data_IF_037426820212
#
_entry.id   IF_037426820212
#
_cell.length_a   1.000
_cell.length_b   1.000
_cell.length_c   1.000
_cell.angle_alpha   90.00
_cell.angle_beta   90.00
_cell.angle_gamma   90.00
#
_symmetry.space_group_name_H-M   'P 1'
#
loop_
_entity.id
_entity.type
_entity.pdbx_description
1 polymer ?
#
# COMPACT_ATOMS: atom_id res chain seq x y z
N UNK A 1 23.94 -12.47 15.10
CA UNK A 1 22.78 -13.16 16.52
C UNK A 1 21.99 -12.50 17.28
N UNK A 2 23.11 -11.58 17.98
CA UNK A 2 22.82 -10.52 18.50
C UNK A 2 21.58 -9.26 18.66
N UNK A 3 21.95 -8.91 17.32
CA UNK A 3 20.54 -7.67 16.66
C UNK A 3 19.20 -8.05 16.38
N UNK A 4 18.97 -9.36 15.93
CA UNK A 4 17.71 -9.46 15.80
C UNK A 4 16.94 -9.98 17.53
N UNK A 5 17.34 -10.40 18.18
CA UNK A 5 17.05 -10.24 19.78
C UNK A 5 16.43 -9.00 19.84
N UNK A 6 17.33 -7.83 20.27
CA UNK A 6 17.41 -6.70 20.28
C UNK A 6 16.27 -5.77 19.76
N UNK A 7 16.54 -6.29 18.58
CA UNK A 7 14.94 -5.52 17.38
C UNK A 7 13.38 -6.11 17.76
N UNK A 8 13.38 -7.35 17.89
CA UNK A 8 12.50 -8.25 18.33
C UNK A 8 11.69 -7.62 19.79
N UNK A 9 12.77 -7.21 20.95
CA UNK A 9 12.77 -6.95 22.15
C UNK A 9 11.89 -5.34 21.82
N UNK A 10 12.70 -4.25 21.23
CA UNK A 10 12.53 -3.00 21.07
C UNK A 10 11.19 -2.90 20.00
N UNK A 11 10.66 -4.08 18.97
CA UNK A 11 9.26 -4.48 18.70
C UNK A 11 8.20 -4.52 19.66
N UNK A 12 8.33 -5.29 20.64
CA UNK A 12 7.51 -5.44 21.53
C UNK A 12 7.31 -4.37 22.65
N UNK A 13 8.24 -3.30 22.43
CA UNK A 13 8.11 -2.53 23.64
C UNK A 13 7.79 -1.14 22.68
N UNK A 14 7.69 -0.90 21.24
CA UNK A 14 7.35 -0.14 20.52
C UNK A 14 5.62 0.11 20.12
N UNK A 15 5.23 -1.45 19.56
CA UNK A 15 4.09 -1.80 19.66
C UNK A 15 2.98 -0.95 20.77
N UNK A 16 3.66 -0.64 21.74
CA UNK A 16 2.83 0.43 22.76
C UNK A 16 2.04 1.38 22.25
N UNK A 17 2.54 1.72 21.34
CA UNK A 17 1.88 3.13 20.46
C UNK A 17 0.48 2.36 19.84
N UNK A 18 0.51 1.44 19.38
CA UNK A 18 -0.18 0.74 18.56
C UNK A 18 -1.35 -0.04 19.31
N UNK A 19 -1.09 -0.87 20.53
CA UNK A 19 -2.06 -1.30 21.51
C UNK A 19 -2.72 -0.07 22.24
N UNK A 20 -1.80 0.84 22.86
CA UNK A 20 -2.68 2.27 23.29
C UNK A 20 -3.67 2.37 22.71
N UNK A 21 -3.74 3.09 21.33
CA UNK A 21 -4.83 3.60 20.49
C UNK A 21 -6.37 2.65 20.27
N UNK A 22 -6.60 2.47 21.05
CA UNK A 22 -7.77 1.77 20.79
C UNK A 22 -8.84 1.70 19.58
N UNK A 23 -8.84 2.74 18.95
CA UNK A 23 -9.65 2.77 17.65
C UNK A 23 -8.78 2.43 16.38
N UNK A 24 -7.74 2.75 16.15
CA UNK A 24 -6.36 2.42 15.14
C UNK A 24 -6.83 0.94 15.18
N UNK A 25 -6.37 -0.18 16.52
CA UNK A 25 -6.49 -0.88 16.89
C UNK A 25 -7.95 -2.12 16.19
N UNK A 26 -8.85 -1.21 17.04
CA UNK A 26 -9.72 -2.00 16.38
C UNK A 26 -10.64 -1.98 14.91
N UNK A 27 -9.90 -0.43 14.09
CA UNK A 27 -10.32 -0.92 12.79
C UNK A 27 -9.39 -1.58 12.23
N UNK A 28 -8.13 -2.05 12.92
CA UNK A 28 -7.56 -3.23 11.86
C UNK A 28 -7.64 -4.05 12.21
N UNK A 29 -8.46 -4.99 13.12
CA UNK A 29 -8.67 -6.04 13.14
C UNK A 29 -10.23 -6.22 12.49
N UNK A 30 -11.11 -5.37 12.81
CA UNK A 30 -12.00 -5.20 11.70
C UNK A 30 -12.02 -5.47 10.41
N UNK A 31 -11.03 -4.78 10.05
CA UNK A 31 -10.61 -4.55 8.45
C UNK A 31 -9.62 -6.28 7.97
N UNK A 32 -8.35 -6.47 9.07
CA UNK A 32 -8.10 -7.92 8.72
C UNK A 32 -9.62 -9.02 8.77
N UNK A 33 -10.44 -9.12 9.49
CA UNK A 33 -11.45 -10.01 9.18
C UNK A 33 -12.23 -9.75 8.35
N UNK A 34 -12.58 -8.89 7.99
CA UNK A 34 -13.25 -8.53 6.71
C UNK A 34 -12.82 -8.89 5.17
N UNK A 35 -11.16 -9.03 4.78
CA UNK A 35 -10.52 -9.42 4.31
C UNK A 35 -10.45 -10.64 4.43
N UNK A 36 -10.43 -11.61 5.83
CA UNK A 36 -9.61 -13.29 6.00
C UNK A 36 -8.61 -13.46 5.89
N UNK A 37 -7.79 -12.32 6.12
CA UNK A 37 -6.15 -12.62 5.60
C UNK A 37 -5.67 -12.26 7.19
N UNK A 38 -5.95 -12.98 8.23
CA UNK A 38 -5.56 -13.40 9.30
C UNK A 38 -4.17 -14.01 9.25
N UNK A 39 -4.41 -15.20 8.22
CA UNK A 39 -3.18 -16.10 8.45
C UNK A 39 -1.67 -15.30 8.15
N UNK A 40 -1.93 -13.85 7.49
CA UNK A 40 -0.73 -13.06 7.28
C UNK A 40 -0.52 -11.96 8.28
N UNK A 41 -1.00 -11.88 9.54
CA UNK A 41 -1.00 -10.86 10.24
C UNK A 41 0.26 -11.06 10.76
N UNK A 42 0.99 -9.99 11.39
CA UNK A 42 2.40 -10.00 12.22
C UNK A 42 2.35 -8.41 12.69
N UNK A 43 3.39 -8.56 13.78
CA UNK A 43 4.32 -7.17 13.71
C UNK A 43 4.45 -6.00 13.12
N UNK A 44 5.17 -6.35 12.00
CA UNK A 44 5.55 -5.27 11.14
C UNK A 44 4.74 -4.97 10.04
N UNK A 45 3.15 -5.98 9.85
CA UNK A 45 2.26 -5.66 9.10
C UNK A 45 1.20 -4.45 10.09
N UNK A 46 1.39 -4.61 11.29
CA UNK A 46 0.73 -4.23 12.50
C UNK A 46 0.53 -2.44 12.40
N UNK A 47 2.15 -2.86 12.25
CA UNK A 47 2.95 -1.41 12.14
C UNK A 47 3.07 -0.45 11.04
N UNK A 48 3.25 -0.75 9.77
CA UNK A 48 2.84 -0.33 8.70
C UNK A 48 1.33 0.25 8.75
N UNK A 49 0.50 -0.61 9.09
CA UNK A 49 -0.96 -0.52 8.84
C UNK A 49 -1.22 1.27 9.86
N UNK A 50 -0.58 1.22 10.85
CA UNK A 50 -0.98 2.02 11.71
C UNK A 50 -0.44 3.28 11.21
N UNK A 51 0.82 3.43 10.15
CA UNK A 51 1.55 4.63 10.06
C UNK A 51 0.50 4.84 8.82
N UNK A 52 0.55 3.95 7.79
CA UNK A 52 -0.59 4.29 6.74
C UNK A 52 -2.09 4.31 6.97
N UNK A 53 -2.50 4.47 8.45
CA UNK A 53 -3.90 5.08 8.96
C UNK A 53 -3.53 6.49 9.41
N UNK A 54 -2.55 6.63 9.66
CA UNK A 54 -1.94 8.25 10.28
C UNK A 54 -1.76 9.33 9.01
N UNK A 55 -1.35 8.58 7.64
CA UNK A 55 -1.29 9.10 6.55
C UNK A 55 -2.35 9.30 6.07
N UNK A 56 -3.06 8.24 5.46
CA UNK A 56 -4.74 8.28 5.03
C UNK A 56 -5.78 9.31 5.98
N UNK A 57 -5.82 9.72 7.66
CA UNK A 57 -6.31 10.31 8.47
C UNK A 57 -5.82 11.66 7.96
N UNK A 58 -4.92 12.01 7.76
CA UNK A 58 -3.94 13.13 7.56
C UNK A 58 -4.55 13.54 5.57
N UNK A 59 -4.25 12.68 4.75
CA UNK A 59 -5.15 13.52 3.57
C UNK A 59 -6.46 13.64 3.67
N UNK A 60 -7.13 12.34 4.22
CA UNK A 60 -8.33 12.95 4.51
C UNK A 60 -9.14 14.14 4.94
N UNK A 61 -7.99 14.77 5.84
CA UNK A 61 -8.37 16.17 6.83
C UNK A 61 -8.20 17.40 5.59
N UNK A 62 -6.82 17.12 5.23
CA UNK A 62 -6.35 18.34 4.49
C UNK A 62 -7.07 18.12 3.37
N UNK A 63 -7.55 17.48 2.52
CA UNK A 63 -7.86 17.29 1.15
C UNK A 63 -9.02 16.55 0.98
N UNK A 64 -10.38 16.81 1.84
CA UNK A 64 -11.09 15.69 1.88
C UNK A 64 -12.04 15.74 0.32
N UNK A 65 -12.11 16.90 -0.78
CA UNK A 65 -12.58 16.82 -1.97
C UNK A 65 -11.82 15.75 -3.28
N UNK A 66 -10.22 15.65 -2.31
CA UNK A 66 -9.33 14.49 -3.71
C UNK A 66 -9.95 13.11 -3.59
N UNK A 67 -9.64 12.55 -5.05
CA UNK A 67 -9.40 11.20 -4.87
C UNK A 67 -8.12 10.98 -4.20
N UNK A 68 -8.19 9.61 -3.89
CA UNK A 68 -7.45 8.32 -3.57
C UNK A 68 -7.14 7.54 -4.38
N UNK A 69 -5.81 6.68 -4.34
CA UNK A 69 -5.24 5.77 -5.24
C UNK A 69 -4.90 4.75 -4.64
N UNK A 70 -5.22 3.28 -4.85
CA UNK A 70 -4.42 2.07 -3.99
C UNK A 70 -4.06 1.10 -5.53
N UNK A 71 -2.92 0.83 -5.65
CA UNK A 71 -2.33 -0.05 -6.27
C UNK A 71 -1.51 -1.24 -5.36
N UNK A 72 -2.61 -2.46 -5.70
CA UNK A 72 -2.20 -3.47 -4.97
C UNK A 72 -3.12 -3.45 -3.94
N UNK A 73 -4.39 -4.41 -3.71
CA UNK A 73 -5.30 -4.54 -2.57
C UNK A 73 -5.34 -6.07 -2.07
N UNK A 74 -4.52 -6.90 -2.78
CA UNK A 74 -4.93 -7.98 -2.39
C UNK A 74 -5.98 -8.47 -2.17
N UNK A 75 -6.30 -8.91 -0.42
CA UNK A 75 -7.60 -9.57 -0.29
C UNK A 75 -8.18 -8.10 0.08
N UNK A 76 -7.90 -6.88 0.25
CA UNK A 76 -8.73 -5.54 0.39
C UNK A 76 -8.45 -5.39 2.07
N UNK A 77 -7.54 -5.76 2.83
CA UNK A 77 -7.40 -5.43 3.94
C UNK A 77 -6.81 -3.67 4.78
N UNK A 78 -5.82 -3.17 3.69
CA UNK A 78 -5.32 -1.91 3.30
C UNK A 78 -6.35 -1.06 2.82
N UNK A 79 -7.09 -1.32 1.71
CA UNK A 79 -8.46 -0.88 1.22
C UNK A 79 -9.76 -0.83 2.39
N UNK A 80 -9.98 -1.60 3.27
CA UNK A 80 -11.01 -1.65 3.89
C UNK A 80 -10.53 -0.33 5.33
N UNK A 81 -9.39 -0.21 5.65
CA UNK A 81 -9.07 0.58 6.23
C UNK A 81 -8.92 2.24 5.79
N UNK A 82 -8.44 2.12 4.53
CA UNK A 82 -8.36 3.22 3.54
C UNK A 82 -10.02 4.00 3.46
N UNK A 83 -11.06 3.15 3.49
CA UNK A 83 -12.52 3.57 3.03
C UNK A 83 -13.22 3.50 4.61
N UNK A 84 -13.04 2.92 5.49
CA UNK A 84 -13.29 3.24 6.79
C UNK A 84 -12.71 4.79 7.22
N UNK A 85 -11.60 4.72 6.83
CA UNK A 85 -11.01 6.04 7.90
C UNK A 85 -11.49 7.47 6.77
N UNK A 86 -11.79 7.27 5.24
CA UNK A 86 -12.48 8.10 4.26
C UNK A 86 -13.83 8.35 4.71
N UNK A 87 -14.58 7.36 5.14
CA UNK A 87 -16.09 6.94 5.68
C UNK A 87 -16.44 8.07 6.60
N UNK A 88 -15.61 8.23 7.62
CA UNK A 88 -14.73 8.61 8.98
C UNK A 88 -14.99 10.25 8.77
N UNK A 89 -14.76 10.94 7.46
CA UNK A 89 -14.09 12.12 7.83
C UNK A 89 -15.77 12.55 6.90
N UNK A 90 -16.76 13.28 7.36
CA UNK A 90 -17.78 13.64 6.83
C UNK A 90 -17.74 14.81 5.46
N UNK A 91 -16.75 15.00 5.82
CA UNK A 91 -16.31 16.29 3.99
C UNK A 91 -15.82 15.46 2.68
N UNK A 92 -15.47 13.96 3.19
CA UNK A 92 -15.08 13.44 2.24
C UNK A 92 -15.67 12.84 0.80
N UNK A 93 -15.56 13.83 0.11
CA UNK A 93 -16.15 13.35 -1.36
C UNK A 93 -15.72 12.91 -2.40
N UNK A 94 -13.92 12.82 -2.36
CA UNK A 94 -13.19 11.99 -3.50
C UNK A 94 -13.87 10.59 -3.55
N UNK A 95 -13.10 9.74 -4.16
CA UNK A 95 -13.45 8.86 -4.99
C UNK A 95 -12.13 7.64 -4.34
N UNK A 96 -11.75 6.26 -4.12
CA UNK A 96 -10.69 5.51 -3.94
C UNK A 96 -10.97 4.98 -5.29
N UNK A 97 -10.12 4.89 -5.63
CA UNK A 97 -9.87 4.04 -6.76
C UNK A 97 -8.60 3.37 -6.82
N UNK A 98 -9.16 1.77 -6.47
CA UNK A 98 -8.16 0.49 -6.30
C UNK A 98 -8.11 -0.34 -7.60
N UNK A 99 -6.62 -0.54 -8.12
CA UNK A 99 -5.82 -1.40 -9.06
C UNK A 99 -5.40 -2.38 -9.05
N UNK A 100 -5.67 -3.44 -9.19
CA UNK A 100 -5.11 -5.01 -9.00
C UNK A 100 -5.62 -5.93 -9.86
N UNK A 101 -4.90 -6.92 -9.90
CA UNK A 101 -4.89 -7.54 -11.17
C UNK A 101 -5.75 -8.85 -10.57
N UNK A 102 -6.08 -9.11 -9.56
CA UNK A 102 -6.44 -10.23 -8.47
C UNK A 102 -6.32 -11.53 -9.22
N UNK A 103 -5.14 -11.40 -10.36
CA UNK A 103 -3.91 -12.72 -10.64
C UNK A 103 -2.63 -12.90 -10.00
N UNK A 104 -2.27 -12.11 -9.02
CA UNK A 104 -1.30 -12.46 -8.35
C UNK A 104 -0.07 -11.43 -8.80
N UNK A 105 1.16 -11.50 -8.59
CA UNK A 105 2.25 -10.64 -9.39
C UNK A 105 2.03 -10.56 -10.47
N UNK A 106 2.69 -9.74 -11.21
CA UNK A 106 3.52 -9.73 -12.31
C UNK A 106 4.54 -11.18 -12.85
N UNK A 107 5.44 -10.30 -13.94
CA UNK A 107 6.97 -11.43 -14.08
C UNK A 107 7.70 -10.35 -13.13
N UNK A 108 8.66 -11.64 -12.61
CA UNK A 108 9.51 -10.42 -12.40
C UNK A 108 10.60 -10.42 -13.22
N UNK A 109 11.29 -9.21 -12.95
CA UNK A 109 12.61 -8.43 -14.13
C UNK A 109 13.84 -8.97 -13.40
N UNK A 110 14.64 -8.11 -13.81
CA UNK A 110 16.03 -7.94 -13.00
C UNK A 110 16.56 -7.64 -12.68
N UNK A 111 15.86 -6.49 -12.02
CA UNK A 111 15.80 -5.81 -11.09
C UNK A 111 14.94 -6.55 -9.64
N UNK A 112 14.28 -7.19 -9.76
CA UNK A 112 13.17 -8.04 -8.95
C UNK A 112 14.37 -9.66 -8.35
N UNK A 113 15.52 -9.45 -9.23
CA UNK A 113 16.21 -10.65 -8.69
C UNK A 113 16.91 -11.00 -6.88
N UNK A 114 16.72 -11.80 -6.37
CA UNK A 114 16.40 -12.06 -4.84
C UNK A 114 16.90 -13.40 -4.40
N UNK A 115 17.63 -13.36 -3.41
CA UNK A 115 18.66 -14.43 -2.61
C UNK A 115 17.45 -15.17 -2.34
N UNK A 116 15.92 -14.94 -1.73
CA UNK A 116 14.96 -15.43 -1.06
C UNK A 116 13.99 -16.06 -2.09
N UNK A 117 14.08 -15.34 -3.41
CA UNK A 117 13.55 -16.25 -4.82
C UNK A 117 14.47 -16.62 -5.86
N UNK A 118 15.18 -17.41 -5.67
CA UNK A 118 16.45 -17.56 -6.62
C UNK A 118 16.23 -18.47 -7.96
N UNK A 119 14.58 -18.91 -7.51
CA UNK A 119 14.73 -20.00 -8.97
C UNK A 119 13.37 -19.45 -9.62
N UNK A 120 13.08 -20.30 -10.73
CA UNK A 120 11.43 -19.64 -11.88
C UNK A 120 10.34 -20.27 -10.65
N UNK A 121 10.69 -21.58 -10.21
CA UNK A 121 9.37 -22.11 -9.09
C UNK A 121 9.08 -21.21 -8.17
N UNK A 122 10.59 -20.49 -7.37
CA UNK A 122 10.22 -19.56 -6.15
C UNK A 122 9.71 -18.36 -6.71
N UNK A 123 9.38 -17.75 -7.85
CA UNK A 123 8.94 -16.51 -8.24
C UNK A 123 7.69 -16.81 -8.91
N UNK A 124 7.29 -18.36 -9.53
CA UNK A 124 6.55 -18.77 -9.85
C UNK A 124 5.15 -18.91 -8.45
N UNK A 125 5.48 -19.44 -7.54
CA UNK A 125 4.72 -20.01 -6.05
C UNK A 125 4.57 -18.36 -5.82
N UNK A 126 5.46 -17.69 -5.55
CA UNK A 126 5.25 -16.11 -4.72
C UNK A 126 4.28 -15.84 -5.66
N UNK A 127 4.38 -15.55 -7.25
CA UNK A 127 3.38 -14.76 -7.89
C UNK A 127 1.44 -15.44 -7.65
N UNK A 128 1.74 -16.65 -7.36
CA UNK A 128 -0.01 -17.86 -7.11
C UNK A 128 -0.24 -17.06 -5.92
N UNK A 129 0.64 -17.19 -4.92
CA UNK A 129 0.55 -16.30 -2.96
C UNK A 129 -0.26 -15.21 -3.36
N UNK A 130 0.39 -14.23 -4.36
CA UNK A 130 -0.86 -12.59 -4.52
C UNK A 130 -1.88 -12.88 -4.61
N UNK A 131 -2.61 -14.17 -5.61
CA UNK A 131 -3.91 -14.09 -6.10
C UNK A 131 -4.75 -14.16 -4.98
N UNK A 132 -5.90 -13.54 -5.51
CA UNK A 132 -7.06 -13.20 -4.75
C UNK A 132 -8.34 -13.05 -5.28
N UNK A 133 -10.09 -13.12 -4.98
CA UNK A 133 -11.21 -13.35 -5.75
C UNK A 133 -11.33 -11.94 -5.70
N UNK A 134 -11.87 -11.46 -6.47
CA UNK A 134 -12.23 -10.01 -7.11
C UNK A 134 -13.78 -10.21 -6.79
N UNK A 135 -14.88 -11.11 -6.96
CA UNK A 135 -15.92 -11.01 -6.66
C UNK A 135 -15.78 -11.05 -4.49
N UNK A 136 -15.34 -11.50 -4.46
CA UNK A 136 -15.05 -11.77 -2.85
C UNK A 136 -14.88 -10.36 -2.14
N UNK A 137 -13.60 -9.68 -2.76
CA UNK A 137 -13.32 -8.39 -2.22
C UNK A 137 -14.00 -7.27 -2.91
N UNK A 138 -14.80 -7.27 -3.76
CA UNK A 138 -16.36 -6.24 -4.43
C UNK A 138 -17.05 -6.75 -3.65
N UNK A 139 -17.36 -7.51 -3.15
CA UNK A 139 -18.65 -8.00 -1.62
C UNK A 139 -18.33 -7.24 -0.75
N UNK A 140 -17.08 -7.69 -0.15
CA UNK A 140 -16.22 -6.91 1.18
C UNK A 140 -16.44 -5.39 1.18
N UNK A 141 -16.02 -4.79 -0.06
CA UNK A 141 -16.03 -2.96 -0.30
C UNK A 141 -17.48 -2.24 -0.54
N UNK A 142 -18.55 -3.12 -0.83
CA UNK A 142 -19.92 -2.86 -1.38
C UNK A 142 -20.48 -2.02 -0.48
N UNK A 143 -20.33 -1.64 0.54
CA UNK A 143 -20.68 -0.62 1.74
C UNK A 143 -20.01 0.45 1.67
N UNK A 144 -18.96 0.48 0.84
CA UNK A 144 -18.28 2.07 0.33
C UNK A 144 -18.99 2.18 -0.71
N UNK A 145 -19.71 3.37 -0.99
CA UNK A 145 -20.16 3.61 -2.45
C UNK A 145 -19.46 4.41 -3.60
N UNK A 146 -17.94 4.69 -2.69
CA UNK A 146 -17.16 6.00 -3.08
C UNK A 146 -15.94 5.05 -3.66
N UNK A 147 -16.37 3.65 -3.20
CA UNK A 147 -14.95 2.93 -3.95
C UNK A 147 -15.19 2.54 -5.12
N UNK A 148 -14.02 2.54 -6.21
CA UNK A 148 -13.62 2.16 -7.82
C UNK A 148 -13.08 0.65 -7.68
N UNK A 149 -13.68 -0.09 -7.85
CA UNK A 149 -12.41 -1.24 -8.99
C UNK A 149 -12.21 -1.45 -9.68
N UNK A 150 -10.78 -1.44 -10.68
CA UNK A 150 -10.41 -1.21 -11.43
C UNK A 150 -9.43 -2.47 -11.49
N UNK A 151 -10.10 -3.74 -12.07
CA UNK A 151 -9.29 -4.85 -12.10
C UNK A 151 -8.77 -5.23 -13.54
N UNK A 152 -7.28 -5.68 -13.27
CA UNK A 152 -6.44 -5.72 -14.84
C UNK A 152 -5.05 -5.16 -14.22
N UNK A 153 -4.13 -5.93 -14.89
CA UNK A 153 -3.07 -5.02 -14.82
C UNK A 153 -2.45 -3.83 -15.13
N UNK A 154 -1.61 -3.21 -14.43
CA UNK A 154 -1.26 -1.68 -14.31
C UNK A 154 -0.01 -2.31 -14.98
N UNK A 155 0.26 -0.80 -16.34
CA UNK A 155 -0.02 0.43 -15.95
C UNK A 155 -1.56 0.81 -17.06
N UNK A 156 -2.18 -0.06 -17.60
CA UNK A 156 -2.59 -0.51 -18.53
C UNK A 156 -4.27 0.19 -17.95
N UNK A 157 -4.49 0.05 -16.62
CA UNK A 157 -5.61 0.56 -15.99
C UNK A 157 -5.81 2.05 -15.67
N UNK A 158 -4.83 2.25 -15.62
CA UNK A 158 -4.61 4.46 -15.22
C UNK A 158 -4.88 5.16 -16.13
N UNK A 159 -5.32 4.85 -17.45
CA UNK A 159 -6.24 5.64 -18.24
C UNK A 159 -7.43 5.91 -17.64
N UNK A 160 -8.09 5.10 -16.94
CA UNK A 160 -9.46 5.49 -16.40
C UNK A 160 -9.94 6.50 -15.77
N UNK A 161 -8.42 6.71 -15.34
CA UNK A 161 -8.08 8.01 -13.78
C UNK A 161 -7.38 9.15 -14.45
N UNK A 162 -7.32 9.05 -15.95
CA UNK A 162 -6.16 9.87 -16.51
C UNK A 162 -6.14 11.69 -15.84
N UNK A 163 -7.85 11.75 -15.73
CA UNK A 163 -8.53 12.94 -15.37
C UNK A 163 -8.35 13.82 -14.05
N UNK A 164 -7.89 12.43 -13.19
CA UNK A 164 -7.53 12.58 -11.36
C UNK A 164 -6.98 13.51 -11.24
N UNK A 165 -6.92 13.94 -9.93
CA UNK A 165 -6.26 14.27 -8.62
C UNK A 165 -5.93 13.98 -7.69
N UNK A 166 -5.20 13.34 -6.98
CA UNK A 166 -4.76 12.76 -5.89
C UNK A 166 -4.66 13.25 -4.82
N UNK A 167 -4.72 13.03 -3.44
CA UNK A 167 -4.46 13.39 -2.48
C UNK A 167 -3.45 12.96 -1.81
N UNK A 168 -3.90 11.16 -1.81
CA UNK A 168 -3.27 10.13 -1.32
C UNK A 168 -2.80 9.16 -2.46
N UNK A 169 -2.00 8.35 -2.39
CA UNK A 169 -1.51 7.23 -3.65
C UNK A 169 -0.89 6.40 -2.27
N UNK A 170 -1.50 4.52 -2.65
CA UNK A 170 -0.67 3.65 -1.58
C UNK A 170 -0.10 3.02 -3.09
N UNK A 171 1.18 2.32 -3.03
CA UNK A 171 1.66 1.59 -3.70
C UNK A 171 2.40 0.44 -3.20
N UNK A 172 1.80 -0.62 -3.69
CA UNK A 172 2.08 -2.21 -2.69
C UNK A 172 2.03 -2.95 -3.90
N UNK A 173 2.76 -3.47 -4.73
CA UNK A 173 2.60 -4.10 -5.98
C UNK A 173 3.82 -4.90 -6.02
N UNK A 174 4.86 -4.77 -5.22
CA UNK A 174 6.01 -5.52 -4.94
C UNK A 174 7.28 -5.23 -6.29
N UNK A 175 6.52 -5.38 -7.07
CA UNK A 175 7.73 -5.58 -8.10
C UNK A 175 8.09 -4.14 -8.86
N UNK A 176 9.76 -4.37 -9.58
CA UNK A 176 10.27 -3.05 -10.04
C UNK A 176 8.94 -2.22 -10.86
N UNK A 177 8.55 -2.50 -12.18
CA UNK A 177 7.76 -2.16 -13.32
C UNK A 177 6.40 -1.42 -12.88
N UNK A 178 5.70 -2.43 -11.82
CA UNK A 178 4.78 -2.11 -11.48
C UNK A 178 4.83 -0.69 -10.57
N UNK A 179 5.81 -0.64 -9.81
CA UNK A 179 6.18 0.66 -8.57
C UNK A 179 6.56 1.64 -9.66
N UNK A 180 7.16 1.39 -10.61
CA UNK A 180 8.13 2.36 -11.62
C UNK A 180 6.97 3.44 -12.15
N UNK A 181 6.15 2.07 -12.68
CA UNK A 181 5.03 2.58 -13.69
C UNK A 181 4.02 3.64 -13.07
N UNK A 182 3.60 2.76 -11.91
CA UNK A 182 2.12 3.65 -10.58
C UNK A 182 3.46 5.26 -9.99
N UNK A 183 4.24 5.45 -9.86
CA UNK A 183 5.37 6.49 -9.34
C UNK A 183 4.97 7.67 -10.66
N UNK A 184 5.08 7.12 -11.66
CA UNK A 184 5.56 7.88 -13.06
C UNK A 184 4.09 8.49 -13.57
N UNK A 185 3.14 7.52 -13.43
CA UNK A 185 1.37 8.22 -13.43
C UNK A 185 0.77 9.15 -12.53
N UNK A 186 0.97 8.45 -11.37
CA UNK A 186 0.35 9.26 -10.09
C UNK A 186 1.26 10.21 -9.33
N UNK A 187 2.65 10.62 -9.34
CA UNK A 187 3.18 11.61 -9.07
C UNK A 187 2.78 12.84 -9.93
N UNK A 188 2.90 13.40 -11.41
CA UNK A 188 2.28 14.39 -11.44
C UNK A 188 0.45 14.73 -10.64
N UNK A 189 0.18 13.64 -10.92
CA UNK A 189 -1.71 14.02 -10.35
C UNK A 189 -1.50 14.25 -9.31
N UNK A 190 -0.27 13.92 -8.51
CA UNK A 190 -0.67 14.19 -6.66
C UNK A 190 -0.49 15.78 -7.01
N UNK A 191 -1.51 16.09 -5.76
CA UNK A 191 -1.69 17.25 -4.90
C UNK A 191 -0.68 17.62 -4.64
N UNK A 192 -0.20 18.87 -4.47
CA UNK A 192 1.03 19.96 -3.88
C UNK A 192 0.86 19.41 -2.36
N UNK A 193 1.29 18.56 -1.58
CA UNK A 193 1.02 18.66 0.15
C UNK A 193 0.54 16.93 0.04
N UNK A 194 0.37 16.12 -0.75
CA UNK A 194 -0.22 14.96 -0.77
C UNK A 194 0.82 14.31 -0.80
N UNK A 195 0.52 12.63 -0.37
CA UNK A 195 1.10 11.96 0.29
C UNK A 195 1.05 10.66 -0.64
N UNK A 196 2.40 9.96 -1.18
CA UNK A 196 2.55 8.76 -1.67
C UNK A 196 3.19 7.53 -0.60
N UNK A 197 2.52 6.53 -0.04
CA UNK A 197 3.04 5.59 0.37
C UNK A 197 3.66 4.76 -0.10
N UNK A 198 4.53 3.51 -0.23
CA UNK A 198 5.61 2.67 -1.11
C UNK A 198 5.35 1.80 0.90
N UNK A 199 4.40 0.49 0.21
CA UNK A 199 4.32 -0.50 1.36
C UNK A 199 5.90 -1.62 1.47
N UNK A 200 6.89 -1.18 0.26
CA UNK A 200 7.37 -2.34 0.09
C UNK A 200 9.16 -2.21 0.00
N UNK A 201 9.28 -0.81 0.02
CA UNK A 201 10.39 -0.03 -0.20
C UNK A 201 11.75 -0.94 0.76
N UNK A 202 11.35 -1.10 1.71
CA UNK A 202 12.79 -1.52 2.75
C UNK A 202 12.72 -3.35 2.57
N UNK A 203 11.81 -3.85 1.84
CA UNK A 203 11.96 -5.35 1.92
C UNK A 203 13.09 -5.98 1.17
N UNK A 204 14.07 -6.84 1.08
CA UNK A 204 14.85 -7.66 0.89
C UNK A 204 14.69 -8.69 -0.23
N UNK A 205 13.27 -9.06 -0.14
CA UNK A 205 12.77 -9.98 -1.06
C UNK A 205 12.05 -10.02 -2.19
N UNK A 206 11.74 -8.00 -2.25
CA UNK A 206 11.76 -7.23 -3.60
C UNK A 206 12.22 -6.29 -3.59
N UNK A 207 13.92 -6.51 -3.89
CA UNK A 207 14.59 -5.33 -3.72
C UNK A 207 14.13 -4.44 -4.93
N UNK A 208 13.70 -4.87 -6.18
CA UNK A 208 13.07 -3.84 -7.62
C UNK A 208 12.02 -2.86 -6.87
N UNK A 209 11.28 -3.13 -5.75
CA UNK A 209 10.77 -1.85 -5.27
C UNK A 209 11.54 -0.82 -4.58
N UNK A 210 12.53 -0.85 -3.88
CA UNK A 210 13.48 0.08 -3.40
C UNK A 210 14.45 1.02 -4.73
N UNK A 211 14.48 0.00 -5.75
CA UNK A 211 14.94 0.73 -6.79
C UNK A 211 14.16 1.58 -7.93
N UNK A 212 13.34 1.41 -8.18
CA UNK A 212 12.46 1.90 -8.74
C UNK A 212 11.72 3.38 -7.93
N UNK A 213 11.75 3.57 -6.83
CA UNK A 213 11.73 4.39 -6.05
C UNK A 213 12.88 5.61 -5.60
N UNK A 214 14.16 4.83 -5.73
CA UNK A 214 15.19 5.46 -5.44
C UNK A 214 15.17 5.92 -6.98
N UNK A 215 15.07 5.08 -8.00
CA UNK A 215 15.59 5.89 -9.71
C UNK A 215 14.92 7.42 -9.71
N UNK A 216 13.22 7.17 -9.01
CA UNK A 216 12.18 8.42 -9.34
C UNK A 216 13.05 9.66 -8.58
N UNK A 217 13.21 9.43 -7.38
CA UNK A 217 13.88 10.45 -6.17
C UNK A 217 15.30 11.14 -6.83
N UNK A 218 16.18 10.23 -7.71
CA UNK A 218 16.99 11.13 -8.65
C UNK A 218 16.84 12.12 -9.56
N UNK A 219 14.93 11.99 -10.07
CA UNK A 219 14.53 13.01 -11.24
C UNK A 219 14.28 13.95 -10.20
N UNK A 220 12.93 13.52 -9.36
CA UNK A 220 12.08 14.31 -8.91
C UNK A 220 12.46 14.41 -7.04
N UNK A 221 12.15 15.70 -6.97
CA UNK A 221 12.58 15.91 -5.30
C UNK A 221 11.31 16.15 -4.64
N UNK A 222 11.00 15.32 -3.99
CA UNK A 222 9.52 15.93 -3.33
C UNK A 222 9.67 17.09 -2.16
N UNK A 223 8.54 17.56 -1.29
CA UNK A 223 9.18 18.43 -0.09
C UNK A 223 9.66 17.52 1.12
N UNK A 224 9.08 16.40 1.15
CA UNK A 224 9.59 14.99 2.28
C UNK A 224 9.53 13.66 1.67
N UNK A 225 10.58 13.34 1.98
CA UNK A 225 10.67 11.44 2.45
C UNK A 225 11.50 11.27 3.18
N UNK A 226 10.70 9.95 3.68
CA UNK A 226 11.13 9.59 5.20
C UNK A 226 11.02 7.60 4.33
N UNK A 227 12.07 6.90 4.99
CA UNK A 227 12.23 5.23 4.96
C UNK A 227 11.61 4.92 6.09
N UNK A 228 10.95 3.99 6.73
CA UNK A 228 10.61 3.68 7.95
C UNK A 228 10.78 2.16 8.48
N UNK A 229 11.42 2.38 9.60
CA UNK A 229 11.86 1.35 9.65
C UNK A 229 11.17 -0.13 9.72
N UNK A 230 9.96 -0.52 9.39
CA UNK A 230 9.12 -1.28 9.11
C UNK A 230 9.24 -1.71 7.67
N UNK A 231 9.99 -1.57 6.83
CA UNK A 231 10.04 -1.83 5.60
C UNK A 231 9.29 -0.77 4.46
N UNK A 232 8.43 -0.08 4.65
CA UNK A 232 7.43 0.87 4.44
C UNK A 232 8.53 2.43 3.93
N UNK A 233 8.15 3.07 3.04
CA UNK A 233 8.42 4.79 3.03
C UNK A 233 7.10 5.33 2.50
N UNK A 234 7.41 6.91 2.53
CA UNK A 234 6.18 7.65 1.75
C UNK A 234 7.02 8.75 1.54
N UNK A 235 6.53 9.48 0.07
CA UNK A 235 7.07 11.29 0.21
C UNK A 235 5.23 11.66 0.12
N UNK A 236 6.06 13.43 0.34
CA UNK A 236 4.97 14.60 0.54
C UNK A 236 5.30 15.34 -0.69
N UNK A 237 4.75 15.86 -1.42
CA UNK A 237 4.90 16.19 -2.62
C UNK A 237 4.83 17.82 -2.23
#
# INVERSE_FOLDING_TARGET
>A
MRHDKDLRELISEIVIGFSRNNEIRQLYDQSLQRAQDGAHDNALKQMRYYVLHQLAATAARKFPNLSWAECGCWWGHSTHILSSIAAAQPAFSGVLHVFDSFEGLSEFGAQDESRFRPTAAAKNAARQNFRSDLARVSEGLARYPFVRLHPGWIPAKFPEVEAETFSLVTIDVDLYEPIRDAVRFFYPRLQKGGIMYFDDYGYETFPGAKQAVDEFLQGERPDFFLDLPMGSAFLIK
#
